data_IF_285199041261
#
_entry.id   IF_285199041261
#
_cell.length_a   1.000
_cell.length_b   1.000
_cell.length_c   1.000
_cell.angle_alpha   90.00
_cell.angle_beta   90.00
_cell.angle_gamma   90.00
#
_symmetry.space_group_name_H-M   'P 1'
#
loop_
_entity.id
_entity.type
_entity.pdbx_description
1 polymer ?
#
# COMPACT_ATOMS: atom_id res chain seq x y z
N UNK A 1 -19.46 -20.79 0.13
CA UNK A 1 -18.91 -19.81 0.90
C UNK A 1 -18.26 -19.61 -0.38
N UNK A 2 -18.12 -18.26 -1.07
CA UNK A 2 -17.09 -18.14 -2.29
C UNK A 2 -16.12 -17.63 -0.96
N UNK A 3 -14.81 -17.46 -1.29
CA UNK A 3 -13.79 -17.37 -0.83
C UNK A 3 -14.08 -16.02 -0.45
N UNK A 4 -13.65 -14.94 0.75
CA UNK A 4 -13.71 -13.70 0.65
C UNK A 4 -12.40 -12.97 -0.51
N UNK A 5 -12.69 -12.34 -0.83
CA UNK A 5 -11.78 -11.69 -2.37
C UNK A 5 -10.58 -10.87 -2.19
N UNK A 6 -10.25 -10.93 -0.35
CA UNK A 6 -9.41 -9.87 0.37
C UNK A 6 -9.50 -10.58 1.58
N UNK A 7 -7.65 -10.92 1.59
CA UNK A 7 -7.27 -10.97 3.44
C UNK A 7 -7.29 -10.19 4.06
N UNK A 8 -7.95 -9.43 4.59
CA UNK A 8 -7.00 -8.02 5.51
C UNK A 8 -5.86 -8.75 6.50
N UNK A 9 -4.74 -8.34 6.38
CA UNK A 9 -3.30 -8.53 7.56
C UNK A 9 -2.99 -7.61 7.72
N UNK A 10 -2.69 -7.73 9.68
CA UNK A 10 -2.24 -6.26 10.05
C UNK A 10 -1.04 -7.39 10.77
N UNK A 11 -0.40 -6.39 11.57
CA UNK A 11 0.89 -7.33 12.74
C UNK A 11 0.24 -7.93 13.44
N UNK A 12 0.73 -9.16 13.85
CA UNK A 12 2.08 -9.98 13.53
C UNK A 12 1.94 -10.58 12.69
N UNK A 13 0.72 -10.94 11.60
CA UNK A 13 0.49 -11.99 10.83
C UNK A 13 0.90 -11.65 9.58
N UNK A 14 1.08 -12.88 9.06
CA UNK A 14 1.75 -12.76 7.64
C UNK A 14 1.29 -13.98 6.71
N UNK A 15 1.00 -13.86 5.66
CA UNK A 15 0.66 -14.67 4.89
C UNK A 15 2.01 -15.26 3.42
N UNK A 16 2.03 -16.45 4.04
CA UNK A 16 3.02 -16.61 2.45
C UNK A 16 2.06 -17.95 2.10
N UNK A 17 1.55 -16.74 0.61
CA UNK A 17 1.09 -17.73 -0.62
C UNK A 17 1.29 -16.96 -1.68
N UNK A 18 0.75 -17.01 -2.72
CA UNK A 18 0.75 -16.68 -3.87
C UNK A 18 -0.03 -15.58 -4.73
N UNK A 19 -0.82 -15.62 -3.90
CA UNK A 19 -1.83 -13.85 -4.06
C UNK A 19 -1.76 -12.72 -4.03
N UNK A 20 -1.80 -12.04 -5.09
CA UNK A 20 -1.86 -10.72 -5.06
C UNK A 20 -1.46 -9.95 -4.01
N UNK A 21 -0.15 -9.03 -3.62
CA UNK A 21 -0.41 -8.79 -2.40
C UNK A 21 -0.41 -7.33 -2.50
N UNK A 22 -0.63 -6.02 -1.62
CA UNK A 22 -0.66 -4.41 -1.48
C UNK A 22 -0.10 -4.45 0.31
N UNK A 23 0.65 -3.59 -0.20
CA UNK A 23 0.56 -3.55 1.37
C UNK A 23 0.36 -1.79 1.81
N UNK A 24 -0.97 -0.61 2.20
CA UNK A 24 -1.59 0.14 2.73
C UNK A 24 -0.67 0.64 3.69
N UNK A 25 -0.44 1.73 3.45
CA UNK A 25 1.28 2.25 4.87
C UNK A 25 0.35 3.68 5.07
N UNK A 26 -0.06 3.64 6.60
CA UNK A 26 -0.78 4.76 6.91
C UNK A 26 -2.07 5.17 6.27
N UNK A 27 -2.78 4.81 5.39
CA UNK A 27 -4.02 4.91 4.65
C UNK A 27 -4.54 6.40 5.61
N UNK A 28 -5.14 7.32 4.68
CA UNK A 28 -6.05 7.84 5.54
C UNK A 28 -7.59 7.15 5.02
N UNK A 29 -8.63 7.47 5.62
CA UNK A 29 -9.84 7.29 5.76
C UNK A 29 -10.58 7.39 4.53
N UNK A 30 -10.35 8.61 3.61
CA UNK A 30 -10.70 8.66 2.07
C UNK A 30 -10.07 7.26 1.31
N UNK A 31 -8.64 7.18 1.35
CA UNK A 31 -8.39 6.17 0.93
C UNK A 31 -8.86 4.59 0.55
N UNK A 32 -9.10 4.15 2.58
CA UNK A 32 -9.69 2.97 3.12
C UNK A 32 -10.75 2.91 1.99
N UNK A 33 -11.94 3.98 1.98
CA UNK A 33 -13.04 3.86 1.02
C UNK A 33 -12.89 3.82 0.06
N UNK A 34 -12.26 4.66 -0.52
CA UNK A 34 -11.61 4.12 -2.03
C UNK A 34 -11.23 2.86 -2.59
N UNK A 35 -10.30 2.24 -1.43
CA UNK A 35 -9.90 1.04 -1.82
C UNK A 35 -11.50 -0.03 -1.89
N UNK A 36 -12.26 0.26 -0.45
CA UNK A 36 -13.40 -0.59 -0.06
C UNK A 36 -14.48 -0.62 -1.80
N UNK A 37 -14.35 0.30 -2.70
CA UNK A 37 -15.33 1.00 -3.46
C UNK A 37 -14.64 -0.10 -4.56
N UNK A 38 -13.74 0.29 -4.84
CA UNK A 38 -12.69 -0.53 -5.94
C UNK A 38 -12.60 -2.35 -5.81
N UNK A 39 -12.59 -2.43 -4.50
CA UNK A 39 -12.17 -3.81 -4.23
C UNK A 39 -13.58 -4.68 -4.44
N UNK A 40 -14.94 -4.25 -5.09
CA UNK A 40 -16.08 -5.05 -5.62
C UNK A 40 -15.80 -5.40 -7.13
N UNK A 41 -14.35 -4.74 -7.56
CA UNK A 41 -14.45 -5.08 -9.31
C UNK A 41 -13.09 -6.47 -8.90
N UNK A 42 -12.56 -6.67 -7.82
CA UNK A 42 -11.35 -7.37 -8.17
C UNK A 42 -12.13 -8.91 -8.38
N UNK A 43 -11.38 -9.94 -8.99
CA UNK A 43 -12.14 -11.18 -9.38
C UNK A 43 -10.95 -12.09 -8.96
N UNK A 44 -9.79 -12.13 -8.49
CA UNK A 44 -8.76 -12.89 -7.72
C UNK A 44 -8.52 -12.61 -6.42
N UNK A 45 -8.69 -13.30 -4.93
CA UNK A 45 -8.32 -12.95 -3.94
C UNK A 45 -6.87 -12.31 -3.69
N UNK A 46 -6.43 -11.18 -3.28
CA UNK A 46 -5.84 -10.32 -3.07
C UNK A 46 -5.58 -10.32 -1.52
N UNK A 47 -4.33 -10.19 -1.14
CA UNK A 47 -3.58 -10.29 0.03
C UNK A 47 -3.54 -8.44 0.50
N UNK A 48 -4.17 -7.94 1.32
CA UNK A 48 -4.19 -6.42 2.14
C UNK A 48 -4.10 -6.21 3.32
N UNK A 49 -1.88 -5.86 2.95
CA UNK A 49 -1.87 -5.85 4.11
C UNK A 49 -1.86 -4.14 4.98
N UNK A 50 -2.30 -4.41 6.23
CA UNK A 50 -2.79 -2.67 6.47
C UNK A 50 -1.43 -2.36 8.00
N UNK A 51 -0.76 -1.25 7.69
CA UNK A 51 -0.22 -0.73 8.37
C UNK A 51 -0.35 0.86 8.97
N UNK A 52 -0.77 0.74 10.40
CA UNK A 52 -1.30 2.53 10.98
C UNK A 52 -0.21 2.62 12.00
N UNK A 53 1.12 3.27 11.98
CA UNK A 53 1.35 4.04 12.45
C UNK A 53 1.93 3.25 14.04
N UNK A 54 2.72 2.40 13.79
CA UNK A 54 2.76 1.36 15.15
C UNK A 54 3.76 1.34 15.37
N UNK A 55 4.63 2.46 16.55
CA UNK A 55 6.29 2.53 16.33
C UNK A 55 7.08 1.15 16.65
N UNK A 56 6.12 0.05 17.85
CA UNK A 56 6.84 -1.07 18.01
C UNK A 56 6.75 -2.19 16.85
N UNK A 57 5.86 -1.67 15.78
CA UNK A 57 5.37 -2.76 14.95
C UNK A 57 6.88 -2.52 13.61
N UNK A 58 7.93 -1.54 13.45
CA UNK A 58 8.45 -1.26 12.49
C UNK A 58 8.96 -2.60 12.05
N UNK A 59 9.32 -3.43 12.77
CA UNK A 59 10.80 -4.86 12.06
C UNK A 59 9.19 -5.15 11.12
N UNK A 60 7.81 -5.59 11.49
CA UNK A 60 7.14 -6.43 10.62
C UNK A 60 6.85 -5.55 9.43
N UNK A 61 7.05 -3.76 9.69
CA UNK A 61 6.65 -3.06 8.36
C UNK A 61 7.58 -3.30 7.35
N UNK A 62 9.17 -3.37 7.84
CA UNK A 62 10.03 -4.07 7.09
C UNK A 62 10.06 -5.43 6.51
N UNK A 63 9.86 -6.53 6.82
CA UNK A 63 9.89 -7.27 6.17
C UNK A 63 8.53 -7.68 5.31
N UNK A 64 7.47 -6.79 5.43
CA UNK A 64 6.41 -6.64 4.71
C UNK A 64 6.53 -5.91 3.66
N UNK A 65 7.18 -4.58 3.68
CA UNK A 65 7.68 -3.97 2.44
C UNK A 65 8.43 -4.80 1.71
N UNK A 66 9.13 -5.88 2.07
CA UNK A 66 9.99 -6.84 1.19
C UNK A 66 9.96 -7.88 0.67
N UNK A 67 7.79 -8.36 1.01
CA UNK A 67 7.32 -9.59 0.51
C UNK A 67 6.15 -9.58 -0.16
N UNK A 68 5.84 -7.43 -0.28
CA UNK A 68 4.27 -7.29 -1.06
C UNK A 68 4.96 -6.99 -2.31
N UNK A 69 3.59 -7.04 -3.33
CA UNK A 69 4.07 -6.76 -4.89
C UNK A 69 3.87 -5.02 -5.17
N UNK A 70 2.93 -4.74 -4.22
CA UNK A 70 3.00 -3.02 -4.55
C UNK A 70 3.01 -2.52 -3.15
N UNK A 71 3.28 -1.15 -2.94
CA UNK A 71 3.13 -0.57 -1.48
C UNK A 71 2.18 0.77 -2.19
N UNK A 72 1.38 1.26 -1.34
CA UNK A 72 0.24 2.27 -1.46
C UNK A 72 1.27 3.08 0.24
N UNK A 73 2.11 4.27 -0.13
CA UNK A 73 2.55 5.12 1.02
C UNK A 73 1.62 6.41 0.90
N UNK A 74 0.66 6.88 2.39
CA UNK A 74 0.02 7.78 2.36
C UNK A 74 1.34 8.70 3.57
N UNK A 75 1.53 9.69 2.47
CA UNK A 75 2.97 10.79 3.71
C UNK A 75 2.08 11.31 4.67
N UNK A 76 1.21 12.06 4.18
CA UNK A 76 0.51 13.20 4.78
C UNK A 76 0.20 12.46 5.99
N UNK A 77 -0.31 11.62 6.30
CA UNK A 77 -0.89 10.44 7.46
C UNK A 77 -0.08 9.70 7.83
N UNK A 78 1.08 9.87 7.36
CA UNK A 78 2.24 8.89 7.84
C UNK A 78 3.27 9.67 8.78
N UNK A 79 2.86 9.07 10.29
CA UNK A 79 3.97 10.19 11.17
C UNK A 79 5.13 9.17 11.72
N UNK A 80 6.34 8.61 10.69
CA UNK A 80 7.15 7.64 11.20
C UNK A 80 8.50 8.80 10.76
N UNK A 81 9.63 8.68 10.87
CA UNK A 81 10.78 9.37 10.86
C UNK A 81 10.71 9.19 9.17
N UNK A 82 11.54 9.97 9.00
CA UNK A 82 11.63 10.96 7.37
C UNK A 82 12.29 10.04 6.95
N UNK A 83 13.50 9.09 7.35
CA UNK A 83 14.48 7.96 7.14
C UNK A 83 13.35 7.08 6.34
N UNK A 84 12.65 6.28 6.77
CA UNK A 84 11.70 5.44 6.64
C UNK A 84 11.01 5.92 5.17
N UNK A 85 10.24 6.76 5.90
CA UNK A 85 9.54 7.42 4.16
C UNK A 85 10.40 7.09 3.05
N UNK A 86 11.70 7.78 3.07
CA UNK A 86 12.77 7.72 1.98
C UNK A 86 12.84 5.93 1.44
N UNK A 87 13.18 5.32 2.48
CA UNK A 87 13.25 3.94 2.10
C UNK A 87 12.45 3.02 1.99
N UNK A 88 10.99 3.49 1.79
CA UNK A 88 9.98 3.29 1.41
C UNK A 88 9.75 3.87 -0.14
N UNK A 89 9.99 4.83 -0.35
CA UNK A 89 10.06 5.39 -1.60
C UNK A 89 11.12 5.31 -2.94
N UNK A 90 12.15 4.50 -2.33
CA UNK A 90 13.04 4.11 -3.04
C UNK A 90 12.45 2.45 -3.93
N UNK A 91 11.64 2.04 -3.78
CA UNK A 91 10.89 0.87 -4.03
C UNK A 91 9.95 1.34 -5.39
N UNK A 92 10.54 1.00 -6.92
CA UNK A 92 9.76 1.21 -7.66
C UNK A 92 8.12 0.45 -7.69
N UNK A 93 7.91 -0.52 -6.73
CA UNK A 93 6.78 -0.74 -6.12
C UNK A 93 5.75 0.13 -5.37
N UNK A 94 6.50 1.11 -4.89
CA UNK A 94 5.91 2.10 -4.15
C UNK A 94 5.44 3.02 -5.24
N UNK A 95 3.88 3.37 -4.93
CA UNK A 95 3.03 4.74 -5.33
C UNK A 95 2.89 5.32 -3.81
N UNK A 96 2.80 6.78 -4.03
CA UNK A 96 2.59 7.42 -2.83
C UNK A 96 1.51 8.60 -3.30
N UNK A 97 1.08 9.00 -1.87
CA UNK A 97 -0.15 10.38 -2.16
C UNK A 97 0.46 11.48 -1.05
N UNK A 98 0.82 12.64 -1.08
CA UNK A 98 0.81 13.45 -0.86
C UNK A 98 -0.06 15.13 -1.43
N UNK A 99 -0.39 15.83 -0.37
CA UNK A 99 -0.38 17.20 -0.44
C UNK A 99 0.22 18.32 -0.96
N UNK A 100 1.53 17.95 0.33
CA UNK A 100 2.83 18.78 0.01
C UNK A 100 2.91 18.92 -1.49
N UNK A 101 3.30 20.53 -1.93
CA UNK A 101 3.73 20.79 -2.82
C UNK A 101 5.00 20.35 -3.12
N UNK A 102 6.02 20.78 -1.95
CA UNK A 102 7.63 21.44 -2.16
C UNK A 102 8.61 20.50 -1.43
N UNK A 103 7.82 19.14 -2.06
CA UNK A 103 8.96 18.62 -1.18
C UNK A 103 9.35 16.95 -2.53
N UNK A 104 11.03 16.85 -2.70
CA UNK A 104 11.35 16.31 -3.36
C UNK A 104 10.99 14.63 -3.59
N UNK A 105 10.19 14.51 -2.76
CA UNK A 105 10.27 13.06 -2.70
C UNK A 105 9.53 12.26 -4.54
N UNK A 106 8.95 13.22 -5.54
CA UNK A 106 8.96 12.76 -6.67
C UNK A 106 10.35 12.83 -7.37
N UNK A 107 11.57 13.24 -6.87
CA UNK A 107 13.12 12.96 -6.94
C UNK A 107 13.40 11.30 -7.01
N UNK A 108 13.31 10.53 -5.69
CA UNK A 108 13.38 9.38 -5.48
C UNK A 108 12.54 8.50 -6.33
N UNK A 109 11.07 8.78 -6.31
CA UNK A 109 9.74 8.20 -6.93
C UNK A 109 9.10 8.75 -7.54
N UNK A 110 9.18 9.04 -9.25
CA UNK A 110 7.93 9.13 -9.89
C UNK A 110 6.27 9.03 -10.04
N UNK A 111 6.25 7.82 -8.84
CA UNK A 111 4.83 6.89 -9.08
C UNK A 111 3.73 7.93 -8.03
N UNK A 112 4.03 9.11 -7.95
CA UNK A 112 3.03 10.10 -7.45
C UNK A 112 1.74 9.56 -8.02
N UNK A 113 0.42 9.73 -7.12
CA UNK A 113 -0.83 9.34 -6.93
C UNK A 113 -1.49 10.04 -6.55
N UNK A 114 -2.89 10.83 -7.06
CA UNK A 114 -3.95 11.58 -6.25
C UNK A 114 -4.97 11.15 -5.84
N UNK A 115 -5.37 10.02 -6.27
CA UNK A 115 -5.96 9.11 -5.82
C UNK A 115 -5.81 7.59 -5.63
N UNK A 116 -6.21 6.73 -4.84
CA UNK A 116 -6.04 5.33 -5.05
C UNK A 116 -6.95 4.59 -6.40
N UNK A 117 -7.38 5.84 -7.12
CA UNK A 117 -7.73 4.75 -8.43
C UNK A 117 -6.54 4.77 -9.75
N UNK A 118 -5.92 5.68 -9.04
CA UNK A 118 -4.83 5.75 -10.42
C UNK A 118 -3.92 4.47 -10.28
N UNK A 119 -3.62 4.27 -8.95
CA UNK A 119 -2.75 2.95 -8.57
C UNK A 119 -3.52 1.95 -9.44
N UNK A 120 -4.76 2.21 -8.73
CA UNK A 120 -5.64 0.41 -9.32
C UNK A 120 -5.52 0.33 -10.66
N UNK A 121 -5.73 1.09 -11.51
CA UNK A 121 -6.00 1.56 -13.23
C UNK A 121 -4.16 0.88 -13.96
N UNK A 122 -3.20 1.19 -13.19
CA UNK A 122 -1.87 1.20 -13.72
C UNK A 122 -1.51 0.00 -13.03
N UNK A 123 -2.05 -0.99 -12.27
CA UNK A 123 -1.99 -2.54 -12.17
C UNK A 123 -3.08 -3.47 -12.66
N UNK A 124 -3.84 -2.62 -13.48
CA UNK A 124 -5.17 -3.38 -14.00
C UNK A 124 -6.14 -4.45 -12.95
N UNK A 125 -6.30 -3.57 -11.65
CA UNK A 125 -7.02 -4.04 -10.70
C UNK A 125 -6.48 -5.14 -10.36
N UNK A 126 -5.24 -5.76 -9.74
CA UNK A 126 -4.79 -7.07 -9.72
C UNK A 126 -5.10 -8.12 -11.22
N UNK A 127 -6.12 -7.81 -12.37
CA UNK A 127 -5.54 -8.84 -13.40
C UNK A 127 -4.73 -9.09 -13.81
N UNK A 128 -4.84 -10.62 -12.74
CA UNK A 128 -3.25 -11.83 -13.21
C UNK A 128 -3.75 -11.94 -14.81
N UNK A 129 -2.95 -11.89 -16.36
CA UNK A 129 -2.93 -12.13 -17.34
C UNK A 129 -3.53 -13.54 -17.49
#
# INVERSE_FOLDING_TARGET
MQDPIINLITAPDKLLNNNSSVLLVNPSDTVKEQFNHHAKQFKAPINLYLYENIEEQLGWLFEIISAVDYIVLDIDNTKIEQWIIGYILQFDKTFYLTNKPDRLYNVINVNRIFELKQFLERINYFGVE
#
